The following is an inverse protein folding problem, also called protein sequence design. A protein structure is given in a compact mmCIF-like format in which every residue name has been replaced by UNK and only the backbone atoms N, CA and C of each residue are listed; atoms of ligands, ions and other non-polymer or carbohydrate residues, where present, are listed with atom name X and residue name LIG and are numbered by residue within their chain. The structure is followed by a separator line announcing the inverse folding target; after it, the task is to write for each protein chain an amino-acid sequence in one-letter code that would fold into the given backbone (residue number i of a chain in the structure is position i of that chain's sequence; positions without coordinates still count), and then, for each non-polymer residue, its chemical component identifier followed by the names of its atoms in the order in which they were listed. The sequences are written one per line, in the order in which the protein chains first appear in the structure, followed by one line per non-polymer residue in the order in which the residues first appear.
data_IF_733234100077
#
_entry.id   IF_733234100077
#
_cell.length_a   1.000
_cell.length_b   1.000
_cell.length_c   1.000
_cell.angle_alpha   90.00
_cell.angle_beta   90.00
_cell.angle_gamma   90.00
#
_symmetry.space_group_name_H-M   'P 1'
#
loop_
_entity.id
_entity.type
_entity.pdbx_description
1 polymer ?
#
# COMPACT_ATOMS: atom_id res chain seq x y z
N UNK A 1 12.89 7.34 12.39
CA UNK A 1 13.21 8.04 11.28
C UNK A 1 12.33 9.24 11.05
N UNK A 2 12.94 10.72 10.15
CA UNK A 2 12.14 11.51 9.73
C UNK A 2 11.75 10.98 8.38
N UNK A 3 10.12 10.74 8.37
CA UNK A 3 9.61 10.24 6.97
C UNK A 3 9.18 11.26 5.85
N UNK A 4 9.30 12.80 6.54
CA UNK A 4 8.28 14.12 6.15
C UNK A 4 9.01 14.56 5.09
N UNK A 5 10.27 14.60 4.82
CA UNK A 5 11.09 14.79 2.96
C UNK A 5 10.46 13.75 2.29
N UNK A 6 10.69 12.26 2.82
CA UNK A 6 9.75 11.48 2.08
C UNK A 6 9.06 11.71 1.36
N UNK A 7 7.74 11.57 2.28
CA UNK A 7 6.74 12.12 1.69
C UNK A 7 6.42 12.99 1.13
N UNK A 8 6.74 13.95 1.44
CA UNK A 8 6.84 15.46 0.97
C UNK A 8 7.20 15.12 -0.96
N UNK A 9 8.55 14.61 -0.99
CA UNK A 9 8.33 14.28 -2.22
C UNK A 9 7.62 12.94 -3.11
N UNK A 10 6.91 12.21 -2.24
CA UNK A 10 6.02 11.11 -2.98
C UNK A 10 5.18 12.14 -3.34
N UNK A 11 3.86 12.66 -3.04
CA UNK A 11 3.18 13.71 -2.84
C UNK A 11 3.14 14.30 -3.87
N UNK A 12 4.54 15.04 -4.02
CA UNK A 12 4.89 16.08 -5.23
C UNK A 12 5.87 15.20 -6.46
N UNK A 13 5.20 14.29 -6.64
CA UNK A 13 5.94 13.13 -7.45
C UNK A 13 7.52 13.44 -8.06
N UNK A 14 7.90 13.84 -6.80
CA UNK A 14 9.22 13.81 -6.69
C UNK A 14 10.37 12.79 -6.67
N UNK A 15 11.07 12.65 -7.76
CA UNK A 15 11.47 11.15 -7.56
C UNK A 15 13.03 11.13 -6.90
N UNK A 16 14.00 12.58 -7.86
CA UNK A 16 15.57 12.74 -6.96
C UNK A 16 15.01 12.90 -5.55
N UNK A 17 14.20 14.00 -4.61
CA UNK A 17 14.09 14.13 -3.96
C UNK A 17 13.68 12.91 -2.81
N UNK A 18 12.85 12.63 -3.00
CA UNK A 18 12.56 10.54 -2.43
C UNK A 18 14.13 10.28 -2.73
N UNK A 19 14.43 10.16 -3.54
CA UNK A 19 16.09 9.25 -3.40
C UNK A 19 16.99 9.81 -2.39
N UNK A 20 17.27 11.21 -3.03
CA UNK A 20 17.49 12.26 -1.44
C UNK A 20 17.79 11.78 0.19
N UNK A 21 16.62 12.15 0.52
CA UNK A 21 15.76 11.87 1.69
C UNK A 21 15.77 10.50 1.91
N UNK A 22 15.62 9.49 1.02
CA UNK A 22 15.74 7.67 1.59
C UNK A 22 16.87 7.07 1.56
N UNK A 23 17.61 7.24 0.75
CA UNK A 23 18.86 6.39 0.97
C UNK A 23 20.03 6.92 1.67
N UNK A 24 20.28 8.56 2.31
CA UNK A 24 21.15 8.54 3.39
C UNK A 24 20.94 7.83 4.89
N UNK A 25 18.85 7.74 4.83
CA UNK A 25 18.69 7.16 5.71
C UNK A 25 17.87 6.15 6.10
N UNK A 26 17.70 5.46 5.31
CA UNK A 26 17.07 3.73 4.71
C UNK A 26 18.16 2.97 4.27
N UNK A 27 18.53 1.89 5.39
CA UNK A 27 19.48 0.67 4.59
C UNK A 27 18.33 -0.54 4.00
N UNK A 28 18.84 -1.37 2.98
CA UNK A 28 18.06 -2.28 2.32
C UNK A 28 17.63 -3.39 3.74
N UNK A 29 16.06 -3.52 3.51
CA UNK A 29 15.40 -3.90 4.49
C UNK A 29 14.95 -3.18 5.77
N UNK A 30 15.49 -2.12 5.88
CA UNK A 30 14.82 -1.30 7.05
C UNK A 30 13.02 -0.72 6.58
N UNK A 31 11.99 -0.96 7.35
CA UNK A 31 10.67 -0.39 7.44
C UNK A 31 11.09 0.78 7.31
N UNK A 32 10.50 1.66 6.36
CA UNK A 32 9.49 3.43 6.35
C UNK A 32 8.40 3.37 6.57
N UNK A 33 8.60 3.78 7.96
CA UNK A 33 7.10 4.17 8.12
C UNK A 33 6.13 6.02 8.31
N UNK A 34 5.32 5.91 7.79
CA UNK A 34 4.60 6.89 7.72
C UNK A 34 3.30 7.24 8.28
N UNK A 35 3.12 8.45 9.06
CA UNK A 35 2.28 8.82 10.28
C UNK A 35 1.58 10.11 9.73
N UNK A 36 0.18 9.58 9.65
CA UNK A 36 -0.86 11.07 9.46
C UNK A 36 -0.52 11.96 8.18
N UNK A 37 0.04 11.16 7.09
CA UNK A 37 0.30 11.44 5.39
C UNK A 37 -0.70 11.42 4.60
N UNK A 38 -0.99 12.08 3.74
CA UNK A 38 -2.18 12.28 2.06
C UNK A 38 -1.33 11.91 1.13
N UNK A 39 -1.35 10.66 1.15
CA UNK A 39 -0.86 10.46 -0.24
C UNK A 39 -1.99 9.69 -1.50
N UNK A 40 -3.33 10.37 -1.28
CA UNK A 40 -4.38 10.03 -2.24
C UNK A 40 -4.06 10.72 -3.75
N UNK A 41 -4.10 9.88 -4.54
CA UNK A 41 -3.91 10.30 -5.93
C UNK A 41 -2.76 10.07 -6.26
N UNK A 42 -1.81 9.57 -5.58
CA UNK A 42 -0.46 9.38 -5.91
C UNK A 42 -0.07 8.64 -6.76
N UNK A 43 0.42 8.41 -7.72
CA UNK A 43 1.34 7.42 -8.53
C UNK A 43 2.86 6.61 -8.01
N UNK A 44 2.49 5.78 -7.60
CA UNK A 44 3.82 5.00 -6.92
C UNK A 44 4.53 4.34 -7.55
N UNK A 45 4.16 4.34 -9.52
CA UNK A 45 5.35 3.38 -9.61
C UNK A 45 6.92 3.42 -10.15
N UNK A 46 6.54 5.07 -9.62
CA UNK A 46 8.60 5.21 -9.61
C UNK A 46 9.20 5.31 -8.55
N UNK A 47 8.82 4.93 -7.07
CA UNK A 47 8.76 4.79 -6.26
C UNK A 47 9.46 3.40 -5.70
N UNK A 48 10.53 3.24 -5.15
CA UNK A 48 11.09 2.17 -4.73
C UNK A 48 10.80 1.86 -3.60
N UNK A 49 9.43 1.32 -2.96
CA UNK A 49 8.76 0.81 -1.76
C UNK A 49 9.62 -0.06 -0.65
N UNK A 50 10.52 -0.85 -1.01
CA UNK A 50 10.93 -1.80 -0.14
C UNK A 50 9.96 -2.49 0.85
N UNK A 51 10.13 -2.31 2.46
CA UNK A 51 9.17 -2.32 3.29
C UNK A 51 8.48 -1.27 3.82
N UNK A 52 7.04 -1.37 3.31
CA UNK A 52 6.23 0.18 3.76
C UNK A 52 5.72 0.23 4.67
N UNK A 53 5.51 0.65 5.96
CA UNK A 53 4.45 0.75 7.06
C UNK A 53 3.56 2.35 6.75
N UNK A 54 2.04 2.42 6.42
CA UNK A 54 1.19 2.91 6.59
C UNK A 54 0.35 3.15 7.97
N UNK A 55 0.44 4.47 8.50
CA UNK A 55 -0.31 3.93 10.13
C UNK A 55 -1.12 5.71 9.80
N UNK A 56 -2.39 5.46 9.92
CA UNK A 56 -3.37 6.74 9.90
C UNK A 56 -3.05 7.43 8.70
N UNK A 57 -2.68 6.93 7.82
CA UNK A 57 -2.35 7.61 6.42
C UNK A 57 -3.76 7.68 5.21
N UNK A 58 -4.30 8.49 4.05
CA UNK A 58 -4.79 8.08 3.37
C UNK A 58 -4.23 8.08 2.24
N UNK A 59 -4.56 7.05 1.13
CA UNK A 59 -4.08 6.23 -0.33
C UNK A 59 -5.60 6.31 -1.15
N UNK A 60 -6.19 7.10 -0.96
CA UNK A 60 -7.57 7.27 -1.77
C UNK A 60 -7.11 7.37 -2.68
N UNK A 61 -7.93 6.80 -3.83
CA UNK A 61 -7.55 6.26 -5.41
C UNK A 61 -5.78 6.63 -5.63
N UNK A 62 -4.92 6.11 -4.61
CA UNK A 62 -3.54 5.69 -4.90
C UNK A 62 -3.59 4.60 -6.12
N UNK A 63 -2.45 4.41 -6.87
CA UNK A 63 -2.17 3.30 -7.58
C UNK A 63 -0.63 2.99 -7.48
N UNK A 64 -0.45 2.13 -8.23
CA UNK A 64 0.83 1.26 -8.62
C UNK A 64 1.66 1.24 -7.14
N UNK A 65 0.98 1.01 -5.66
CA UNK A 65 1.14 0.58 -4.57
C UNK A 65 2.14 -1.10 -4.75
N UNK A 66 3.40 -0.63 -4.99
CA UNK A 66 4.38 -1.97 -5.33
C UNK A 66 5.54 -2.48 -3.78
N UNK A 67 5.69 -3.06 -3.34
CA UNK A 67 6.50 -3.47 -1.99
C UNK A 67 6.08 -4.52 -1.43
N UNK A 68 7.24 -4.82 -0.43
CA UNK A 68 7.53 -6.31 0.06
C UNK A 68 8.10 -6.68 1.54
N UNK A 69 7.14 -7.04 2.24
CA UNK A 69 5.45 -6.67 2.32
C UNK A 69 5.09 -4.85 2.18
N UNK A 70 3.64 -4.90 2.34
CA UNK A 70 3.06 -3.51 2.71
C UNK A 70 2.65 -3.44 4.03
N UNK A 71 2.65 -2.88 4.96
CA UNK A 71 1.56 -2.79 6.21
C UNK A 71 0.70 -1.76 6.17
N UNK A 72 -0.63 -1.94 5.91
CA UNK A 72 -1.72 -0.65 6.19
C UNK A 72 -2.49 -0.34 7.87
N UNK A 73 -2.26 0.28 8.96
CA UNK A 73 -3.10 0.21 9.63
C UNK A 73 -3.43 1.27 9.86
N UNK A 74 -5.34 1.60 10.00
CA UNK A 74 -6.39 2.81 10.30
C UNK A 74 -6.12 3.66 9.22
N UNK A 75 -5.99 2.96 7.78
CA UNK A 75 -5.75 4.24 6.65
C UNK A 75 -6.86 3.96 6.04
N UNK A 76 -7.65 5.19 5.45
CA UNK A 76 -8.08 5.10 3.83
C UNK A 76 -7.68 4.87 2.89
N UNK A 77 -8.34 3.93 2.04
CA UNK A 77 -7.46 3.40 0.80
C UNK A 77 -8.92 2.98 -0.64
N UNK A 78 -9.70 4.08 -0.46
CA UNK A 78 -11.06 4.16 -0.97
C UNK A 78 -10.54 3.72 -2.47
N UNK A 79 -10.74 3.40 -3.30
CA UNK A 79 -10.75 3.42 -4.78
C UNK A 79 -9.08 3.33 -5.19
N UNK A 80 -8.34 2.30 -4.33
CA UNK A 80 -6.56 2.29 -4.39
C UNK A 80 -6.88 1.11 -5.66
N UNK A 81 -6.00 1.68 -6.70
CA UNK A 81 -6.06 0.62 -7.94
C UNK A 81 -4.67 -0.01 -7.97
N UNK A 82 -5.17 -1.40 -8.03
CA UNK A 82 -4.50 -2.28 -7.49
C UNK A 82 -3.90 -3.54 -8.58
N UNK A 83 -4.67 -2.67 -10.07
CA UNK A 83 -4.36 -3.65 -11.83
C UNK A 83 -2.95 -3.53 -11.98
N UNK A 84 -3.09 -4.80 -12.62
CA UNK A 84 -1.30 -4.74 -12.62
C UNK A 84 -0.51 -4.97 -12.11
N UNK A 85 -0.71 -5.04 -10.33
CA UNK A 85 0.12 -4.79 -9.66
C UNK A 85 0.19 -6.71 -8.59
N UNK A 86 1.27 -6.99 -8.32
CA UNK A 86 1.92 -7.43 -7.49
C UNK A 86 2.49 -6.98 -6.28
N UNK A 87 2.11 -7.51 -5.20
CA UNK A 87 2.50 -7.02 -3.90
C UNK A 87 1.17 -7.78 -2.51
N UNK A 88 2.45 -8.12 -1.55
CA UNK A 88 1.54 -8.51 -0.46
C UNK A 88 1.60 -7.44 0.79
N UNK A 89 -0.14 -7.19 1.02
CA UNK A 89 -0.87 -6.32 1.76
C UNK A 89 -0.97 -6.57 2.76
N UNK A 90 -0.32 -6.50 3.93
CA UNK A 90 -1.14 -6.59 5.32
C UNK A 90 -2.22 -5.31 5.52
N UNK A 91 -3.62 -5.35 5.90
CA UNK A 91 -4.27 -4.19 5.96
C UNK A 91 -5.04 -4.40 7.85
N UNK A 92 -4.88 -3.47 8.07
CA UNK A 92 -5.76 -3.45 9.59
C UNK A 92 -6.70 -2.80 9.84
N UNK A 93 -7.58 -2.68 10.07
CA UNK A 93 -8.65 -1.58 10.61
C UNK A 93 -9.13 -0.44 9.62
N UNK A 94 -8.76 -1.04 8.18
CA UNK A 94 -8.48 0.23 7.06
C UNK A 94 -9.70 -0.29 6.26
N UNK A 95 -9.93 0.77 5.44
CA UNK A 95 -11.39 1.11 4.42
C UNK A 95 -10.44 1.00 3.22
N UNK A 96 -10.28 -0.07 2.21
CA UNK A 96 -10.39 -0.46 0.93
C UNK A 96 -11.88 -0.44 -0.19
N UNK A 97 -12.72 0.02 0.71
CA UNK A 97 -13.63 0.17 -0.56
C UNK A 97 -13.77 1.09 -1.70
N UNK A 98 -14.19 0.24 -2.73
CA UNK A 98 -14.44 0.24 -4.37
C UNK A 98 -13.11 0.21 -4.88
N UNK A 99 -12.14 -0.50 -4.40
CA UNK A 99 -10.78 -0.95 -4.90
C UNK A 99 -11.00 -1.05 -6.04
N UNK A 100 -9.68 -0.90 -7.20
CA UNK A 100 -10.07 -1.67 -8.47
C UNK A 100 -9.11 -2.74 -8.73
N UNK A 101 -8.85 -3.53 -9.22
CA UNK A 101 -8.50 -5.09 -9.58
C UNK A 101 -8.69 -5.29 -10.61
N UNK A 102 -8.00 -6.30 -11.01
CA UNK A 102 -8.43 -7.48 -12.45
C UNK A 102 -7.62 -8.48 -12.23
N UNK A 103 -7.57 -9.20 -13.23
CA UNK A 103 -6.99 -10.90 -13.35
C UNK A 103 -5.63 -10.52 -13.05
N UNK A 104 -4.89 -9.64 -13.57
CA UNK A 104 -3.29 -9.12 -13.07
C UNK A 104 -2.93 -9.38 -11.88
N UNK A 105 -3.86 -8.54 -10.73
CA UNK A 105 -4.22 -8.55 -9.38
C UNK A 105 -3.90 -9.53 -8.56
N UNK A 106 -2.30 -9.32 -8.17
CA UNK A 106 -1.53 -11.08 -7.28
C UNK A 106 -1.38 -10.29 -5.88
N UNK A 107 -2.52 -10.71 -4.89
CA UNK A 107 -2.24 -10.14 -3.52
C UNK A 107 -1.96 -11.92 -2.71
N UNK A 108 -1.68 -12.84 -3.30
CA UNK A 108 -1.33 -13.59 -2.63
C UNK A 108 -0.67 -14.65 -3.92
N UNK A 109 0.54 -15.74 -3.00
CA UNK A 109 1.32 -16.78 -4.18
C UNK A 109 1.51 -17.64 -3.34
N UNK A 110 1.72 -18.69 -4.03
CA UNK A 110 1.98 -20.24 -3.17
C UNK A 110 2.60 -19.96 -2.10
N UNK A 111 3.69 -19.08 -1.67
CA UNK A 111 4.85 -19.34 -0.43
C UNK A 111 3.94 -17.66 0.98
N UNK A 112 3.21 -16.72 0.46
CA UNK A 112 2.39 -15.73 1.04
C UNK A 112 1.33 -15.41 0.74
N UNK A 113 0.55 -14.69 1.48
CA UNK A 113 -0.94 -14.30 1.30
C UNK A 113 -1.23 -12.99 2.24
N UNK A 114 -1.66 -12.28 1.36
CA UNK A 114 -2.08 -11.09 1.95
C UNK A 114 -3.40 -11.35 2.86
N UNK A 115 -2.88 -10.17 3.91
CA UNK A 115 -4.09 -10.79 5.34
C UNK A 115 -4.61 -9.01 5.83
N UNK A 116 -6.26 -8.96 5.78
CA UNK A 116 -6.97 -7.86 6.20
C UNK A 116 -7.79 -8.46 6.72
N UNK A 117 -7.53 -7.76 8.25
CA UNK A 117 -7.72 -7.79 9.68
C UNK A 117 -8.75 -6.55 10.04
N UNK A 118 -10.36 -6.97 10.59
CA UNK A 118 -11.00 -5.71 10.54
C UNK A 118 -11.61 -4.51 9.30
N UNK A 119 -11.16 -5.04 8.13
CA UNK A 119 -11.34 -3.81 6.86
C UNK A 119 -12.21 -3.69 6.56
N UNK A 120 -12.79 -2.29 5.81
CA UNK A 120 -14.03 -2.42 5.11
C UNK A 120 -13.81 -2.39 3.61
N UNK A 121 -14.57 -3.54 3.05
CA UNK A 121 -14.68 -4.05 1.82
C UNK A 121 -15.81 -4.30 1.32
N UNK A 122 -15.78 -3.78 -0.79
CA UNK A 122 -17.19 -4.49 -1.02
C UNK A 122 -17.47 -5.96 -1.13
N UNK A 123 -18.80 -6.37 -1.07
CA UNK A 123 -19.22 -7.70 -1.03
C UNK A 123 -18.25 -8.10 -2.55
N UNK A 124 -18.34 -7.74 -3.51
CA UNK A 124 -17.72 -8.10 -4.92
C UNK A 124 -15.95 -8.50 -4.37
N UNK A 125 -15.55 -7.24 -3.98
CA UNK A 125 -13.92 -7.52 -3.61
C UNK A 125 -14.15 -8.53 -2.38
N UNK A 126 -14.79 -8.77 -1.55
CA UNK A 126 -14.52 -9.53 -0.67
C UNK A 126 -14.86 -11.40 -0.88
N UNK A 127 -15.62 -11.52 -2.08
CA UNK A 127 -15.30 -12.96 -2.99
C UNK A 127 -14.26 -13.31 -3.41
N UNK A 128 -13.81 -12.11 -4.61
CA UNK A 128 -12.76 -11.94 -5.60
C UNK A 128 -11.48 -12.25 -4.43
N UNK A 129 -11.43 -11.58 -3.22
CA UNK A 129 -9.66 -11.90 -2.80
C UNK A 129 -9.67 -12.93 -2.17
N UNK A 130 -10.74 -13.57 -1.41
CA UNK A 130 -10.71 -14.87 -1.09
C UNK A 130 -10.73 -16.42 -1.95
N UNK A 131 -10.90 -15.67 -3.23
CA UNK A 131 -10.53 -16.79 -4.60
C UNK A 131 -9.25 -16.85 -5.22
N UNK A 132 -9.07 -15.58 -5.00
CA UNK A 132 -7.27 -15.67 -4.86
C UNK A 132 -6.54 -15.77 -3.78
N UNK A 133 -7.25 -16.22 -2.33
CA UNK A 133 -5.69 -17.00 -1.39
C UNK A 133 -6.25 -15.38 -0.63
N UNK A 134 -6.27 -14.26 -1.03
CA UNK A 134 -6.05 -13.52 0.46
C UNK A 134 -6.88 -13.82 1.38
N UNK A 135 -6.54 -13.53 2.81
CA UNK A 135 -6.92 -14.20 4.18
C UNK A 135 -7.35 -12.58 4.39
N UNK A 136 -9.00 -12.97 5.00
CA UNK A 136 -10.20 -12.04 5.44
C UNK A 136 -10.28 -11.96 6.52
N UNK A 137 -10.05 -11.49 7.79
CA UNK A 137 -10.59 -11.51 9.25
C UNK A 137 -11.42 -10.34 9.63
N UNK A 138 -13.06 -10.56 10.32
CA UNK A 138 -13.52 -10.01 10.56
C UNK A 138 -13.42 -9.17 12.32
#
# INVERSE_FOLDING_TARGET
MNTSEMATAIRNNDYAGYQRARYPAVTDGDEVVFHDEDFSDVDFAKFNMGFMVFINCNLDRAKHLSGQPITLEKCSAKGIDLRDTSTIINAKQSDLTGMLYDDQTVLANDTISSTLTDCQLDEQATSFLREHGVTIDD
#
